data_IF_869414424422
#
_entry.id   IF_869414424422
#
_cell.length_a   1.000
_cell.length_b   1.000
_cell.length_c   1.000
_cell.angle_alpha   90.00
_cell.angle_beta   90.00
_cell.angle_gamma   90.00
#
_symmetry.space_group_name_H-M   'P 1'
#
loop_
_entity.id
_entity.type
_entity.pdbx_description
1 polymer ?
#
# COMPACT_ATOMS: atom_id res chain seq x y z
N UNK A 1 19.45 -1.69 13.64
CA UNK A 1 18.05 -2.11 13.23
C UNK A 1 17.01 -1.29 12.23
N UNK A 2 16.09 -1.93 11.53
CA UNK A 2 15.11 -1.26 10.78
C UNK A 2 14.19 -1.37 11.65
N UNK A 3 13.37 -0.20 11.88
CA UNK A 3 12.19 -0.16 12.68
C UNK A 3 11.21 -0.60 11.74
N UNK A 4 10.23 -1.17 12.27
CA UNK A 4 9.08 -1.79 11.32
C UNK A 4 7.76 -0.56 11.87
N UNK A 5 7.03 -0.13 10.94
CA UNK A 5 6.57 1.09 11.04
C UNK A 5 4.63 0.23 10.99
N UNK A 6 3.49 0.14 11.60
CA UNK A 6 2.82 -0.29 11.04
C UNK A 6 1.84 0.89 10.78
N UNK A 7 0.93 0.07 9.74
CA UNK A 7 0.05 1.09 8.70
C UNK A 7 -1.25 1.40 9.70
N UNK A 8 -1.53 2.74 9.88
CA UNK A 8 -2.53 3.41 10.84
C UNK A 8 -3.88 3.65 9.91
N UNK A 9 -3.55 3.58 8.38
CA UNK A 9 -4.63 3.79 7.21
C UNK A 9 -4.46 3.23 6.34
N UNK A 10 -5.19 3.00 5.25
CA UNK A 10 -5.45 2.58 4.12
C UNK A 10 -6.38 3.51 2.64
N UNK A 11 -5.88 4.17 1.75
CA UNK A 11 -6.68 4.28 1.08
C UNK A 11 -6.73 4.22 -0.09
N UNK A 12 -7.54 3.81 -0.88
CA UNK A 12 -7.38 2.81 -1.84
C UNK A 12 -7.76 4.00 -2.89
N UNK A 13 -7.06 4.06 -4.39
CA UNK A 13 -6.68 4.59 -5.60
C UNK A 13 -7.37 4.32 -6.90
N UNK A 14 -7.89 4.99 -8.00
CA UNK A 14 -8.26 4.75 -8.87
C UNK A 14 -7.40 3.77 -10.07
N UNK A 15 -6.27 4.25 -9.76
CA UNK A 15 -5.19 3.33 -11.17
C UNK A 15 -4.44 2.04 -9.97
N UNK A 16 -5.18 1.18 -9.37
CA UNK A 16 -4.97 -0.19 -8.64
C UNK A 16 -3.68 0.15 -7.65
N UNK A 17 -3.40 1.53 -7.04
CA UNK A 17 -2.68 2.12 -6.10
C UNK A 17 -3.12 2.23 -4.96
N UNK A 18 -2.79 1.60 -3.74
CA UNK A 18 -2.96 2.29 -2.42
C UNK A 18 -2.52 3.01 -2.06
N UNK A 19 -2.57 4.35 -0.80
CA UNK A 19 -2.16 5.27 -0.24
C UNK A 19 -1.96 4.62 1.00
N UNK A 20 -0.72 4.25 1.46
CA UNK A 20 -0.61 4.25 2.94
C UNK A 20 -0.37 4.96 4.13
N UNK A 21 -0.84 5.20 5.36
CA UNK A 21 -0.36 5.96 6.21
C UNK A 21 0.59 5.34 7.19
N UNK A 22 1.65 5.32 7.36
CA UNK A 22 2.29 4.94 8.86
C UNK A 22 1.84 5.48 10.22
N UNK A 23 2.40 4.68 11.35
CA UNK A 23 1.67 5.62 12.71
C UNK A 23 2.89 7.15 12.15
N UNK A 24 3.87 6.95 12.34
CA UNK A 24 5.53 7.91 11.90
C UNK A 24 4.52 9.30 11.30
N UNK A 25 3.52 9.25 10.67
CA UNK A 25 2.77 9.48 9.49
C UNK A 25 3.24 10.21 8.04
N UNK A 26 4.41 9.08 8.17
CA UNK A 26 4.40 9.01 6.37
C UNK A 26 3.75 8.27 5.63
N UNK A 27 3.50 8.90 4.03
CA UNK A 27 3.14 8.53 3.51
C UNK A 27 3.74 7.44 2.37
N UNK A 28 2.58 6.47 1.90
CA UNK A 28 3.59 5.76 0.60
C UNK A 28 2.15 5.39 -0.34
N UNK A 29 2.69 5.38 -1.59
CA UNK A 29 1.96 4.51 -2.64
C UNK A 29 2.57 3.17 -2.74
N UNK A 30 1.25 1.84 -2.98
CA UNK A 30 1.87 0.63 -3.29
C UNK A 30 1.00 0.56 -4.37
N UNK A 31 1.75 -0.07 -5.19
CA UNK A 31 1.16 -0.51 -6.49
C UNK A 31 0.67 -2.14 -6.82
N UNK A 32 -0.63 -2.13 -6.58
CA UNK A 32 -0.96 -3.68 -6.52
C UNK A 32 -1.01 -4.00 -7.57
N UNK A 33 -1.26 -3.50 -8.29
CA UNK A 33 -0.94 -3.89 -10.08
C UNK A 33 -0.50 -5.89 -10.30
N UNK A 34 0.47 -5.70 -9.78
CA UNK A 34 1.93 -7.19 -9.36
C UNK A 34 0.83 -7.95 -8.67
N UNK A 35 -0.07 -8.01 -8.49
CA UNK A 35 -1.16 -8.60 -7.27
C UNK A 35 -2.38 -9.21 -7.87
N UNK A 36 -2.54 -8.27 -8.68
CA UNK A 36 -3.82 -8.30 -9.55
C UNK A 36 -3.96 -9.36 -10.87
N UNK A 37 -3.13 -9.24 -11.45
CA UNK A 37 -2.49 -10.44 -12.47
C UNK A 37 -2.90 -11.78 -12.06
N UNK A 38 -2.82 -11.98 -10.83
CA UNK A 38 -2.76 -13.12 -10.93
C UNK A 38 -3.85 -14.23 -10.60
N UNK A 39 -4.93 -13.09 -10.66
CA UNK A 39 -6.97 -14.01 -11.07
C UNK A 39 -7.12 -13.80 -12.57
N UNK A 40 -6.37 -13.66 -13.48
CA UNK A 40 -6.49 -14.01 -14.89
C UNK A 40 -6.24 -15.54 -15.49
N UNK A 41 -6.97 -16.35 -14.81
CA UNK A 41 -7.13 -17.64 -15.73
C UNK A 41 -8.51 -17.90 -16.60
#
# INVERSE_FOLDING_TARGET
MEILLDVISVEPQKDNTLLLVFENHEKRLFDMNPYLEKNRL
#
